data_IF_329733424177
#
_entry.id   IF_329733424177
#
_cell.length_a   1.000
_cell.length_b   1.000
_cell.length_c   1.000
_cell.angle_alpha   90.00
_cell.angle_beta   90.00
_cell.angle_gamma   90.00
#
_symmetry.space_group_name_H-M   'P 1'
#
loop_
_entity.id
_entity.type
_entity.pdbx_description
1 polymer ?
#
# COMPACT_ATOMS: atom_id res chain seq x y z
N UNK A 1 7.29 -12.22 29.97
CA UNK A 1 6.38 -11.55 28.80
C UNK A 1 5.86 -10.06 29.13
N UNK A 2 6.40 -9.59 27.39
CA UNK A 2 6.60 -8.15 27.19
C UNK A 2 4.93 -8.10 26.46
N UNK A 3 4.02 -7.64 26.62
CA UNK A 3 2.69 -7.20 25.48
C UNK A 3 2.26 -5.93 25.23
N UNK A 4 2.53 -5.53 24.07
CA UNK A 4 2.41 -4.08 23.63
C UNK A 4 0.67 -3.97 22.84
N UNK A 5 0.30 -3.39 22.88
CA UNK A 5 -0.84 -2.93 21.93
C UNK A 5 -2.00 -2.45 22.27
N UNK A 6 -2.76 -1.56 21.49
CA UNK A 6 -4.30 -0.73 22.08
C UNK A 6 -5.32 -1.12 22.06
N UNK A 7 -6.18 -0.99 23.20
CA UNK A 7 -7.49 -1.51 22.99
C UNK A 7 -8.38 -0.54 21.81
N UNK A 8 -8.29 0.51 22.06
CA UNK A 8 -9.01 0.91 20.76
C UNK A 8 -8.73 0.86 19.11
N UNK A 9 -7.97 -0.20 19.32
CA UNK A 9 -7.26 0.03 17.82
C UNK A 9 -7.71 -1.58 17.49
N UNK A 10 -8.87 -2.32 18.25
CA UNK A 10 -8.78 -4.14 18.43
C UNK A 10 -9.92 -3.90 17.18
N UNK A 11 -10.03 -3.65 15.86
CA UNK A 11 -10.53 -3.72 14.95
C UNK A 11 -10.73 -5.05 14.04
N UNK A 12 -10.32 -6.06 14.56
CA UNK A 12 -10.27 -7.31 13.97
C UNK A 12 -11.30 -8.38 14.67
N UNK A 13 -12.43 -7.84 15.46
CA UNK A 13 -13.17 -8.22 16.14
C UNK A 13 -14.14 -9.42 15.31
N UNK A 14 -14.56 -9.38 14.19
CA UNK A 14 -15.36 -10.42 13.18
C UNK A 14 -14.73 -11.61 12.73
N UNK A 15 -12.86 -11.63 12.81
CA UNK A 15 -11.99 -12.69 13.14
C UNK A 15 -11.78 -13.39 14.28
N UNK A 16 -12.02 -12.79 15.01
CA UNK A 16 -12.43 -13.04 16.66
C UNK A 16 -11.30 -12.84 18.07
N UNK A 17 -10.44 -11.09 17.50
CA UNK A 17 -9.64 -10.56 18.12
C UNK A 17 -10.43 -10.56 19.41
N UNK A 18 -9.88 -9.76 20.37
CA UNK A 18 -10.40 -9.43 21.69
C UNK A 18 -9.67 -8.42 22.65
N UNK A 19 -10.13 -6.87 22.56
CA UNK A 19 -9.38 -6.48 23.52
C UNK A 19 -9.10 -6.76 25.34
N UNK A 20 -10.24 -7.89 25.54
CA UNK A 20 -9.71 -8.20 26.62
C UNK A 20 -8.65 -9.04 27.36
N UNK A 21 -7.71 -9.05 26.22
CA UNK A 21 -6.66 -9.45 26.39
C UNK A 21 -5.37 -8.95 26.79
N UNK A 22 -5.79 -7.46 26.82
CA UNK A 22 -4.62 -6.41 27.06
C UNK A 22 -5.75 -5.83 28.02
N UNK A 23 -6.76 -5.40 28.10
CA UNK A 23 -7.47 -5.05 29.69
C UNK A 23 -7.61 -5.50 30.71
N UNK A 24 -7.11 -7.33 30.73
CA UNK A 24 -6.97 -8.56 31.68
C UNK A 24 -6.05 -8.12 32.38
N UNK A 25 -5.05 -7.81 31.12
CA UNK A 25 -3.13 -8.26 31.38
C UNK A 25 -2.74 -8.19 32.97
N UNK A 26 -2.94 -7.29 33.85
CA UNK A 26 -2.83 -7.33 35.04
C UNK A 26 -3.79 -8.02 35.56
N UNK A 27 -4.78 -8.52 35.59
CA UNK A 27 -5.88 -9.50 36.61
C UNK A 27 -5.11 -10.81 36.61
N UNK A 28 -4.43 -11.03 34.93
CA UNK A 28 -3.31 -11.90 34.92
C UNK A 28 -2.10 -12.40 34.96
N UNK A 29 -1.50 -10.71 35.22
CA UNK A 29 -0.16 -10.62 36.13
C UNK A 29 0.13 -9.65 36.78
N UNK A 30 -0.70 -9.98 37.91
CA UNK A 30 -0.65 -8.78 39.25
C UNK A 30 0.68 -7.73 39.19
N UNK A 31 1.67 -8.26 39.09
CA UNK A 31 3.46 -7.91 39.16
C UNK A 31 3.48 -7.63 37.72
N UNK A 32 2.84 -7.29 36.93
CA UNK A 32 3.15 -6.38 35.35
C UNK A 32 3.31 -5.01 35.78
N UNK A 33 4.29 -4.43 34.96
CA UNK A 33 4.33 -2.82 34.95
C UNK A 33 4.10 -2.80 33.77
N UNK A 34 2.60 -1.44 34.06
CA UNK A 34 1.76 -0.94 32.60
C UNK A 34 2.52 0.24 32.57
N UNK A 35 3.26 0.28 31.13
CA UNK A 35 4.09 1.47 30.63
C UNK A 35 3.00 2.60 29.87
N UNK A 36 2.57 3.54 29.80
CA UNK A 36 1.62 4.21 28.83
C UNK A 36 2.33 5.21 27.76
N UNK A 37 2.25 4.80 26.74
CA UNK A 37 3.18 6.00 25.40
C UNK A 37 1.77 6.94 24.93
N UNK A 38 1.82 7.67 25.54
CA UNK A 38 0.89 8.87 24.76
C UNK A 38 1.32 10.13 24.17
N UNK A 39 2.88 9.74 23.49
CA UNK A 39 3.32 10.60 22.63
C UNK A 39 2.87 9.94 21.14
N UNK A 40 2.48 10.78 20.40
CA UNK A 40 2.39 10.83 18.68
C UNK A 40 3.22 11.66 17.63
N UNK A 41 4.55 10.60 17.46
CA UNK A 41 5.41 11.06 16.69
C UNK A 41 4.80 10.84 15.25
N UNK A 42 3.67 10.14 15.23
CA UNK A 42 3.25 9.93 13.53
C UNK A 42 2.38 11.94 12.80
N UNK A 43 1.29 12.07 13.68
CA UNK A 43 0.20 13.06 13.01
C UNK A 43 0.42 14.13 13.64
N UNK A 44 -0.07 15.00 13.18
CA UNK A 44 0.03 16.75 13.27
C UNK A 44 -0.66 16.64 14.74
N UNK A 45 -0.53 17.91 15.25
CA UNK A 45 -1.55 18.24 16.60
C UNK A 45 -3.14 18.36 16.36
N UNK A 46 -3.59 18.77 14.88
CA UNK A 46 -4.95 18.49 14.41
C UNK A 46 -5.42 17.64 14.22
N UNK A 47 -4.85 16.65 13.58
CA UNK A 47 -5.56 14.94 13.63
C UNK A 47 -5.25 14.59 14.53
N UNK A 48 -4.10 14.52 15.69
CA UNK A 48 -4.48 14.14 16.95
C UNK A 48 -5.41 14.33 17.71
N UNK A 49 -5.91 15.99 17.99
CA UNK A 49 -7.00 16.56 18.00
C UNK A 49 -8.27 15.78 17.77
N UNK A 50 -8.47 15.77 16.65
CA UNK A 50 -9.46 14.88 15.80
C UNK A 50 -9.82 13.24 16.32
N UNK A 51 -9.09 12.59 16.41
CA UNK A 51 -8.76 11.85 16.99
C UNK A 51 -9.30 11.10 18.50
N UNK A 52 -8.39 11.71 19.16
CA UNK A 52 -8.74 12.02 20.66
C UNK A 52 -10.74 12.33 20.61
N UNK A 53 -11.18 13.55 20.14
CA UNK A 53 -12.39 13.81 20.04
C UNK A 53 -13.17 12.56 19.49
N UNK A 54 -13.23 12.15 18.59
CA UNK A 54 -14.06 10.90 17.99
C UNK A 54 -13.43 9.48 19.13
N UNK A 55 -12.43 9.44 19.69
CA UNK A 55 -12.36 8.48 21.00
C UNK A 55 -13.28 8.63 21.96
N UNK A 56 -13.01 9.91 22.38
CA UNK A 56 -13.99 10.74 23.77
C UNK A 56 -15.50 10.48 24.08
N UNK A 57 -16.08 10.15 22.09
CA UNK A 57 -17.27 9.71 22.35
C UNK A 57 -17.63 8.21 22.48
N UNK A 58 -16.38 7.38 22.52
CA UNK A 58 -16.58 5.80 22.57
C UNK A 58 -17.25 5.60 23.98
N UNK A 59 -18.15 4.65 23.91
CA UNK A 59 -18.64 3.29 25.01
C UNK A 59 -18.15 2.25 25.17
N UNK A 60 -18.60 1.99 26.77
CA UNK A 60 -17.96 0.21 27.13
C UNK A 60 -16.71 0.62 27.64
N UNK A 61 -15.90 -0.52 27.98
CA UNK A 61 -14.70 -0.92 28.55
C UNK A 61 -13.83 -0.86 27.91
N UNK A 62 -13.68 -0.32 26.59
CA UNK A 62 -12.46 0.53 26.31
C UNK A 62 -12.47 1.46 26.13
N UNK A 63 -13.29 2.49 26.36
CA UNK A 63 -13.58 4.13 27.24
C UNK A 63 -12.50 4.19 28.50
N UNK A 64 -12.77 3.51 29.43
CA UNK A 64 -11.68 3.63 30.61
C UNK A 64 -10.33 3.13 30.38
N UNK A 65 -9.60 2.77 29.29
CA UNK A 65 -8.23 2.11 28.98
C UNK A 65 -7.81 3.50 27.78
N UNK A 66 -8.77 4.47 27.25
CA UNK A 66 -8.15 5.20 26.19
C UNK A 66 -6.78 5.82 26.48
N UNK A 67 -5.95 5.66 25.85
CA UNK A 67 -4.91 6.90 25.55
C UNK A 67 -5.37 8.15 25.06
N UNK A 68 -5.01 9.38 25.85
CA UNK A 68 -4.69 10.80 25.07
C UNK A 68 -3.48 10.85 24.92
N UNK A 69 -4.05 10.90 23.45
CA UNK A 69 -2.63 11.24 22.91
C UNK A 69 -2.22 12.62 22.53
N UNK A 70 -0.78 12.73 22.08
CA UNK A 70 -0.17 14.37 22.46
C UNK A 70 1.12 14.28 21.17
N UNK A 71 0.40 14.89 20.33
CA UNK A 71 1.16 15.04 18.83
C UNK A 71 2.89 15.57 19.41
N UNK A 72 3.75 15.44 18.77
CA UNK A 72 4.91 15.58 19.01
C UNK A 72 5.28 16.37 17.61
N UNK A 73 4.57 16.43 16.54
CA UNK A 73 5.07 17.25 15.39
C UNK A 73 4.68 18.49 15.64
N UNK A 74 5.00 19.61 14.50
CA UNK A 74 4.75 20.90 14.20
C UNK A 74 2.91 20.93 13.60
N UNK A 75 2.89 22.01 13.88
CA UNK A 75 1.37 22.04 13.44
C UNK A 75 1.33 21.69 11.82
N UNK A 76 -0.52 21.18 11.46
CA UNK A 76 -0.63 20.89 10.27
C UNK A 76 -1.68 21.66 9.72
N UNK A 77 -1.91 20.99 8.53
CA UNK A 77 -3.54 21.86 8.30
C UNK A 77 -4.51 20.94 9.03
N UNK A 78 -5.87 21.92 9.31
CA UNK A 78 -6.69 21.00 9.78
C UNK A 78 -7.66 20.46 8.77
N UNK A 79 -8.39 19.14 9.66
CA UNK A 79 -8.78 17.83 8.67
C UNK A 79 -10.27 18.63 8.19
N UNK A 80 -10.32 18.34 6.95
CA UNK A 80 -11.25 18.78 6.49
C UNK A 80 -12.49 18.10 5.86
N UNK A 81 -13.84 18.19 5.66
CA UNK A 81 -14.91 17.26 5.79
C UNK A 81 -15.61 18.15 4.90
N UNK A 82 -15.96 17.20 3.38
CA UNK A 82 -16.78 17.68 2.19
C UNK A 82 -17.89 16.59 2.14
N UNK A 83 -19.05 17.05 1.70
CA UNK A 83 -20.12 16.36 1.05
C UNK A 83 -20.22 16.35 -0.40
N UNK A 84 -20.62 15.34 -0.88
CA UNK A 84 -20.68 14.91 -2.42
C UNK A 84 -22.07 14.30 -2.50
N UNK A 85 -22.68 15.37 -3.59
CA UNK A 85 -23.89 14.53 -4.15
C UNK A 85 -24.15 12.97 -4.50
N UNK A 86 -23.21 12.13 -4.77
CA UNK A 86 -22.98 10.99 -5.13
C UNK A 86 -21.63 10.37 -4.92
N UNK A 87 -21.36 9.01 -4.79
CA UNK A 87 -20.29 9.09 -4.94
C UNK A 87 -19.57 8.66 -6.32
N UNK A 88 -19.46 9.01 -7.18
CA UNK A 88 -18.69 9.19 -8.19
C UNK A 88 -17.97 10.79 -8.10
N UNK A 89 -19.08 11.62 -7.93
CA UNK A 89 -18.89 13.15 -7.96
C UNK A 89 -17.67 12.83 -6.59
N UNK A 90 -18.06 12.39 -5.47
CA UNK A 90 -16.80 11.96 -5.02
C UNK A 90 -15.27 11.67 -4.95
N UNK A 91 -15.62 10.69 -5.84
CA UNK A 91 -13.95 9.94 -6.19
C UNK A 91 -13.36 11.03 -7.37
N UNK A 92 -14.62 11.94 -8.31
CA UNK A 92 -13.23 12.53 -9.14
C UNK A 92 -13.01 13.58 -8.76
N UNK A 93 -14.13 14.49 -7.71
CA UNK A 93 -13.33 15.72 -6.95
C UNK A 93 -12.27 15.21 -5.76
N UNK A 94 -11.71 13.87 -5.62
CA UNK A 94 -10.74 13.38 -4.43
C UNK A 94 -9.46 13.09 -5.52
N UNK A 95 -9.83 12.38 -6.85
CA UNK A 95 -8.88 12.33 -7.91
C UNK A 95 -8.58 13.75 -8.61
N UNK A 96 -9.23 14.70 -8.46
CA UNK A 96 -8.58 16.24 -9.13
C UNK A 96 -8.10 17.03 -7.71
N UNK A 97 -8.42 16.51 -6.24
CA UNK A 97 -7.26 17.13 -5.80
C UNK A 97 -5.66 16.32 -5.34
N UNK A 98 -5.97 14.88 -5.35
CA UNK A 98 -4.72 14.70 -5.40
C UNK A 98 -3.87 14.51 -6.51
N UNK A 99 -4.71 14.80 -7.59
CA UNK A 99 -3.66 15.66 -9.13
C UNK A 99 -2.85 16.88 -8.16
N UNK A 100 -3.56 17.83 -8.01
CA UNK A 100 -3.11 19.16 -7.41
C UNK A 100 -1.93 19.27 -6.17
N UNK A 101 -2.17 18.20 -5.09
CA UNK A 101 -1.07 17.71 -4.28
C UNK A 101 0.26 17.72 -5.32
N UNK A 102 -0.13 16.38 -6.23
CA UNK A 102 0.97 15.85 -6.85
C UNK A 102 1.60 17.56 -7.37
N UNK A 103 1.16 17.59 -8.25
CA UNK A 103 1.27 19.07 -8.63
C UNK A 103 1.85 20.30 -7.98
N UNK A 104 1.42 19.91 -6.81
CA UNK A 104 2.16 20.96 -5.92
C UNK A 104 3.50 20.49 -5.11
N UNK A 105 3.77 19.26 -5.55
CA UNK A 105 5.16 18.48 -5.45
C UNK A 105 5.15 17.31 -4.10
N UNK A 106 3.47 16.97 -4.06
CA UNK A 106 3.58 15.76 -2.72
C UNK A 106 3.87 14.59 -3.59
N UNK A 107 4.65 13.48 -3.29
CA UNK A 107 4.86 12.61 -3.63
C UNK A 107 3.87 11.59 -3.40
N UNK A 108 3.39 10.60 -4.66
CA UNK A 108 2.51 9.93 -5.15
C UNK A 108 2.35 8.73 -3.87
N UNK A 109 3.33 8.25 -3.18
CA UNK A 109 3.54 7.05 -2.45
C UNK A 109 3.15 8.30 -0.90
N UNK A 110 2.87 8.97 -1.10
CA UNK A 110 2.92 9.62 0.46
C UNK A 110 1.07 10.02 0.68
N UNK A 111 -0.14 9.54 -0.43
CA UNK A 111 -1.29 9.71 -0.27
C UNK A 111 -1.70 8.19 -0.81
N UNK A 112 -2.89 8.67 0.47
CA UNK A 112 -3.75 7.30 0.63
C UNK A 112 -5.31 7.55 0.67
N UNK A 113 -6.04 6.91 0.25
CA UNK A 113 -7.03 7.01 -0.18
C UNK A 113 -7.75 5.33 0.45
N UNK A 114 -8.62 5.85 1.49
CA UNK A 114 -8.87 4.75 2.89
C UNK A 114 -10.54 4.49 2.51
N UNK A 115 -10.85 3.32 2.50
CA UNK A 115 -12.37 3.33 1.90
C UNK A 115 -12.68 2.18 2.88
N UNK A 116 -13.76 1.62 3.32
CA UNK A 116 -14.74 0.86 4.19
C UNK A 116 -14.63 -0.14 4.08
N UNK A 117 -14.84 -0.52 2.82
CA UNK A 117 -15.60 -1.91 1.65
C UNK A 117 -14.70 -2.29 0.36
N UNK A 118 -13.72 -3.20 0.39
CA UNK A 118 -13.43 -3.32 -1.31
C UNK A 118 -14.08 -2.70 -2.69
N UNK A 119 -15.35 -3.25 -2.39
CA UNK A 119 -16.69 -2.77 -3.34
C UNK A 119 -16.31 -1.29 -3.92
N UNK A 120 -15.90 -0.24 -2.82
CA UNK A 120 -15.49 1.15 -2.91
C UNK A 120 -14.12 1.72 -3.77
N UNK A 121 -13.38 0.38 -4.02
CA UNK A 121 -12.15 0.94 -4.21
C UNK A 121 -12.42 1.34 -6.42
N UNK A 122 -13.38 0.42 -6.98
CA UNK A 122 -13.18 0.81 -8.49
C UNK A 122 -13.95 2.08 -9.12
N UNK A 123 -14.86 2.78 -8.33
CA UNK A 123 -14.72 4.09 -8.62
C UNK A 123 -13.45 5.13 -8.39
N UNK A 124 -12.85 4.83 -7.33
CA UNK A 124 -11.81 5.65 -7.47
C UNK A 124 -10.38 5.22 -8.22
N UNK A 125 -10.62 3.91 -8.68
CA UNK A 125 -9.27 3.14 -9.33
C UNK A 125 -10.54 4.15 -11.05
N UNK A 126 -11.35 4.03 -11.17
CA UNK A 126 -11.80 4.84 -12.29
C UNK A 126 -11.35 6.60 -12.39
N UNK A 127 -11.76 6.90 -11.19
CA UNK A 127 -11.83 8.71 -11.26
C UNK A 127 -9.90 8.53 -11.07
N UNK A 128 -9.08 8.44 -10.92
CA UNK A 128 -7.64 8.43 -10.94
C UNK A 128 -7.01 8.40 -12.07
N UNK A 129 -7.40 7.00 -12.86
CA UNK A 129 -7.27 6.87 -14.08
C UNK A 129 -7.59 7.74 -14.82
N UNK A 130 -8.73 8.21 -14.76
CA UNK A 130 -9.39 9.44 -15.75
C UNK A 130 -8.05 10.55 -15.25
N UNK A 131 -7.91 10.81 -14.10
CA UNK A 131 -7.06 12.06 -13.58
C UNK A 131 -5.76 11.98 -14.38
N UNK A 132 -5.59 10.85 -14.61
CA UNK A 132 -3.96 10.46 -15.08
C UNK A 132 -3.17 9.87 -13.48
N UNK A 133 -3.42 10.17 -12.65
CA UNK A 133 -3.06 9.68 -11.37
C UNK A 133 -2.59 8.54 -11.62
N UNK A 134 -1.21 7.75 -11.01
CA UNK A 134 -0.58 6.33 -10.84
C UNK A 134 -1.64 5.76 -9.32
N UNK A 135 -2.45 4.89 -8.92
CA UNK A 135 -2.43 4.72 -8.06
C UNK A 135 -2.04 2.94 -7.89
N UNK A 136 -2.04 2.56 -6.66
CA UNK A 136 -1.86 1.20 -6.50
C UNK A 136 -2.84 0.80 -5.31
N UNK A 137 -3.59 -0.73 -5.67
CA UNK A 137 -4.89 -1.01 -4.40
C UNK A 137 -3.67 -2.36 -3.13
N UNK A 138 -4.12 -1.50 -2.56
CA UNK A 138 -3.27 -1.91 -1.04
C UNK A 138 -4.94 -3.70 -0.65
N UNK A 139 -3.99 -5.05 -0.72
CA UNK A 139 -5.34 -5.74 0.09
C UNK A 139 -6.27 -6.13 -1.41
N UNK A 140 -5.97 -5.78 -1.97
CA UNK A 140 -6.81 -6.55 -3.23
C UNK A 140 -5.89 -7.59 -4.20
N UNK A 141 -5.82 -8.56 -3.65
CA UNK A 141 -4.90 -10.43 -4.22
C UNK A 141 -3.12 -10.13 -3.31
N UNK A 142 -2.64 -10.41 -3.23
CA UNK A 142 -1.38 -10.46 -2.97
C UNK A 142 -0.87 -10.30 -3.95
N UNK A 143 0.28 -9.21 -4.64
CA UNK A 143 0.82 -8.76 -5.93
C UNK A 143 1.47 -9.86 -6.91
N UNK A 144 1.92 -11.22 -5.66
CA UNK A 144 2.51 -12.24 -5.99
C UNK A 144 1.10 -12.98 -6.63
N UNK A 145 0.30 -12.74 -6.17
CA UNK A 145 -1.12 -14.44 -5.88
C UNK A 145 -1.86 -13.52 -7.76
N UNK A 146 -1.44 -12.35 -7.88
CA UNK A 146 -1.97 -11.72 -9.24
C UNK A 146 -1.70 -12.84 -10.53
N UNK A 147 -2.43 -13.08 -11.35
CA UNK A 147 -2.65 -14.16 -12.36
C UNK A 147 -1.32 -13.83 -13.33
N UNK A 148 -1.46 -11.94 -13.57
CA UNK A 148 -0.56 -11.72 -14.58
C UNK A 148 1.29 -11.50 -14.21
N UNK A 149 1.28 -11.64 -12.60
CA UNK A 149 2.17 -11.72 -11.94
C UNK A 149 2.47 -12.87 -11.94
N UNK A 150 1.51 -13.64 -11.84
CA UNK A 150 2.87 -15.25 -11.62
C UNK A 150 2.65 -15.99 -13.25
N UNK A 151 2.22 -15.56 -14.01
CA UNK A 151 2.48 -15.41 -15.49
C UNK A 151 3.95 -14.69 -16.03
N UNK A 152 3.67 -13.73 -15.69
CA UNK A 152 5.19 -13.21 -15.69
C UNK A 152 6.23 -13.46 -14.95
N UNK A 153 5.98 -14.09 -13.49
CA UNK A 153 7.43 -14.64 -13.30
C UNK A 153 7.75 -16.49 -13.80
N UNK A 154 6.68 -17.01 -14.59
CA UNK A 154 7.10 -18.32 -15.20
C UNK A 154 7.85 -18.02 -16.37
N UNK A 155 7.37 -16.91 -17.20
CA UNK A 155 8.33 -16.32 -18.10
C UNK A 155 9.66 -16.14 -18.00
N UNK A 156 9.62 -14.90 -17.14
CA UNK A 156 11.02 -14.41 -16.35
C UNK A 156 11.89 -15.67 -16.00
N UNK A 157 11.30 -16.99 -15.42
CA UNK A 157 12.16 -18.06 -15.54
C UNK A 157 12.14 -18.85 -16.39
N UNK A 158 11.33 -18.77 -17.48
CA UNK A 158 11.96 -19.49 -18.46
C UNK A 158 13.06 -18.99 -19.40
N UNK A 159 13.12 -17.49 -19.62
CA UNK A 159 14.29 -16.93 -19.72
C UNK A 159 15.48 -17.16 -19.33
N UNK A 160 15.67 -16.67 -18.17
CA UNK A 160 16.41 -17.29 -16.93
C UNK A 160 17.36 -18.24 -17.19
N UNK A 161 16.37 -19.68 -17.43
CA UNK A 161 16.91 -20.84 -17.50
C UNK A 161 17.52 -21.48 -18.95
N UNK A 162 16.75 -20.58 -20.01
CA UNK A 162 17.05 -20.36 -21.11
C UNK A 162 18.11 -19.86 -21.47
N UNK A 163 18.85 -18.74 -20.87
CA UNK A 163 20.40 -17.66 -20.84
C UNK A 163 20.49 -17.02 -22.15
N UNK A 164 21.80 -16.86 -22.62
CA UNK A 164 22.22 -16.80 -23.89
C UNK A 164 21.48 -17.35 -24.90
N UNK A 165 20.87 -18.48 -24.87
CA UNK A 165 19.95 -19.50 -26.05
C UNK A 165 18.68 -18.53 -26.48
N UNK A 166 18.00 -17.58 -25.80
CA UNK A 166 16.85 -17.27 -25.82
C UNK A 166 17.11 -16.27 -26.83
N UNK A 167 16.26 -16.36 -28.44
CA UNK A 167 16.45 -15.41 -29.53
C UNK A 167 15.85 -14.46 -29.05
N UNK A 168 14.51 -14.47 -27.91
CA UNK A 168 14.09 -13.65 -27.42
C UNK A 168 14.83 -12.05 -26.53
N UNK A 169 15.78 -12.28 -26.27
CA UNK A 169 17.06 -11.87 -25.83
C UNK A 169 17.94 -10.96 -26.45
N UNK A 170 17.68 -11.14 -27.71
CA UNK A 170 18.92 -11.02 -28.87
C UNK A 170 18.53 -9.55 -28.72
N UNK A 171 19.56 -8.57 -28.19
CA UNK A 171 19.91 -7.06 -28.70
C UNK A 171 19.27 -5.90 -27.10
N UNK A 172 19.02 -7.27 -26.06
CA UNK A 172 18.89 -7.09 -24.79
C UNK A 172 20.12 -6.59 -23.73
N UNK A 173 20.88 -5.64 -23.90
CA UNK A 173 22.39 -5.71 -23.20
C UNK A 173 22.11 -5.89 -21.48
N UNK A 174 21.30 -5.02 -21.10
CA UNK A 174 20.70 -5.22 -20.01
C UNK A 174 20.18 -5.64 -19.33
N UNK A 175 19.88 -5.84 -17.93
CA UNK A 175 18.81 -6.93 -17.46
C UNK A 175 17.31 -6.22 -17.50
N UNK A 176 16.77 -4.97 -17.34
CA UNK A 176 15.66 -4.16 -17.11
C UNK A 176 15.47 -4.15 -19.21
N UNK A 177 16.06 -4.25 -19.64
CA UNK A 177 16.22 -4.49 -20.95
C UNK A 177 15.64 -5.76 -21.51
N UNK A 178 16.16 -6.89 -20.74
CA UNK A 178 15.67 -8.51 -20.94
C UNK A 178 14.43 -8.49 -20.23
N UNK A 179 14.40 -8.38 -19.05
CA UNK A 179 13.21 -8.18 -18.25
C UNK A 179 11.64 -7.36 -19.31
N UNK A 180 11.99 -6.29 -19.60
CA UNK A 180 11.01 -5.89 -21.10
C UNK A 180 10.42 -6.48 -21.98
N UNK A 181 11.56 -6.84 -22.46
CA UNK A 181 11.71 -8.02 -23.46
C UNK A 181 10.94 -9.08 -23.20
N UNK A 182 11.02 -9.73 -22.06
CA UNK A 182 10.21 -11.03 -21.91
C UNK A 182 8.60 -10.38 -21.49
N UNK A 183 8.09 -9.52 -21.14
CA UNK A 183 7.35 -8.58 -20.28
C UNK A 183 6.54 -7.91 -21.78
N UNK A 184 7.02 -7.92 -22.72
CA UNK A 184 6.40 -7.39 -23.66
C UNK A 184 5.98 -8.87 -24.72
N UNK A 185 6.32 -10.14 -23.86
CA UNK A 185 5.16 -11.08 -24.84
C UNK A 185 4.07 -11.52 -23.50
N UNK A 186 3.55 -10.60 -22.74
CA UNK A 186 3.07 -10.63 -21.94
C UNK A 186 1.60 -9.48 -21.32
N UNK A 187 2.05 -8.72 -22.90
CA UNK A 187 1.07 -7.43 -23.09
C UNK A 187 1.50 -6.23 -22.36
N UNK A 188 3.25 -6.35 -21.68
CA UNK A 188 3.86 -5.03 -20.95
C UNK A 188 3.79 -4.11 -22.60
N UNK A 189 4.01 -2.71 -22.42
CA UNK A 189 3.98 -1.57 -23.27
C UNK A 189 4.97 -0.87 -22.59
N UNK A 190 5.44 -0.05 -23.81
CA UNK A 190 6.31 1.49 -23.03
C UNK A 190 5.56 2.34 -22.62
N UNK A 191 4.22 2.84 -23.36
CA UNK A 191 3.23 3.36 -22.73
C UNK A 191 2.17 2.80 -22.32
N UNK A 192 0.96 3.03 -21.51
CA UNK A 192 0.62 2.79 -20.48
C UNK A 192 -0.87 2.72 -21.44
N UNK A 193 -1.92 1.59 -21.21
CA UNK A 193 -2.98 1.53 -22.06
C UNK A 193 -4.04 2.81 -21.52
N UNK A 194 -4.88 3.31 -21.92
CA UNK A 194 -5.97 4.19 -21.99
C UNK A 194 -6.52 3.59 -21.22
N UNK A 195 -7.48 4.36 -20.30
CA UNK A 195 -8.47 3.90 -19.74
C UNK A 195 -8.20 2.98 -18.35
N UNK A 196 -9.32 3.06 -17.59
CA UNK A 196 -9.23 2.43 -16.33
C UNK A 196 -9.15 0.25 -16.37
N UNK A 197 -9.58 -0.31 -15.73
CA UNK A 197 -9.83 -1.58 -15.54
C UNK A 197 -8.85 -2.77 -16.02
N UNK A 198 -9.19 -3.90 -15.86
CA UNK A 198 -8.46 -5.48 -16.02
C UNK A 198 -7.01 -5.44 -16.86
N UNK A 199 -7.00 -4.70 -18.11
CA UNK A 199 -6.11 -4.18 -18.90
C UNK A 199 -4.90 -3.25 -18.31
N UNK A 200 -5.44 -2.39 -17.62
CA UNK A 200 -4.35 -1.00 -16.89
C UNK A 200 -3.90 -1.90 -16.11
N UNK A 201 -4.73 -2.42 -14.99
CA UNK A 201 -4.36 -3.52 -13.89
C UNK A 201 -3.21 -3.98 -14.03
N UNK A 202 -3.22 -5.09 -15.12
CA UNK A 202 -2.19 -5.85 -15.35
C UNK A 202 -0.69 -5.17 -16.33
N UNK A 203 -1.36 -4.22 -16.98
CA UNK A 203 -0.24 -3.31 -17.38
C UNK A 203 0.75 -2.68 -15.93
N UNK A 204 0.11 -2.44 -15.04
CA UNK A 204 0.53 -1.68 -14.12
C UNK A 204 1.08 -3.06 -12.68
N UNK A 205 0.63 -3.93 -12.86
CA UNK A 205 1.24 -5.06 -12.00
C UNK A 205 2.64 -5.01 -12.84
N UNK A 206 2.45 -5.17 -14.16
CA UNK A 206 4.09 -5.84 -15.15
C UNK A 206 5.14 -4.69 -14.96
N UNK A 207 4.81 -3.12 -15.12
CA UNK A 207 5.34 -2.38 -14.91
C UNK A 207 5.53 -1.99 -13.89
N UNK A 208 5.30 -2.55 -12.75
CA UNK A 208 6.23 -2.91 -11.32
C UNK A 208 6.91 -3.75 -11.37
N UNK A 209 7.14 -4.91 -11.92
CA UNK A 209 8.09 -5.90 -12.21
C UNK A 209 8.99 -5.31 -12.84
N UNK A 210 9.00 -4.15 -13.76
CA UNK A 210 10.12 -3.46 -14.68
C UNK A 210 10.90 -2.57 -13.44
N UNK A 211 9.71 -1.72 -13.08
CA UNK A 211 11.01 -0.97 -12.21
C UNK A 211 11.74 -1.72 -11.49
N UNK A 212 11.43 -2.80 -10.26
CA UNK A 212 11.92 -3.68 -9.54
C UNK A 212 12.92 -4.24 -10.32
N UNK A 213 13.35 -4.55 -11.61
CA UNK A 213 14.40 -4.82 -12.39
C UNK A 213 15.51 -3.74 -12.41
N UNK A 214 14.82 -2.29 -12.85
CA UNK A 214 15.54 -1.59 -12.64
C UNK A 214 16.67 -0.87 -11.60
N UNK A 215 15.57 -1.25 -10.49
CA UNK A 215 16.30 -0.75 -9.14
C UNK A 215 17.20 -1.96 -8.77
N UNK A 216 16.70 -3.00 -8.96
CA UNK A 216 17.64 -4.16 -8.67
C UNK A 216 18.83 -3.87 -9.09
N UNK A 217 19.12 -3.72 -10.64
CA UNK A 217 20.28 -3.70 -11.33
C UNK A 217 20.97 -2.31 -11.41
N UNK A 218 20.38 -1.30 -10.59
CA UNK A 218 20.90 -0.17 -9.88
C UNK A 218 21.84 -0.24 -8.54
N UNK A 219 21.13 -1.39 -7.65
CA UNK A 219 21.55 -1.83 -6.32
C UNK A 219 22.51 -2.89 -6.64
N UNK A 220 22.59 -3.69 -7.90
CA UNK A 220 23.86 -4.96 -7.85
C UNK A 220 23.90 -4.83 -9.66
N UNK A 221 25.09 -3.90 -10.26
CA UNK A 221 25.40 -3.33 -11.48
C UNK A 221 26.13 -5.12 -11.63
N UNK A 222 25.84 -5.84 -12.69
CA UNK A 222 25.85 -6.47 -13.38
C UNK A 222 25.44 -7.87 -12.90
N UNK A 223 23.98 -7.60 -11.93
CA UNK A 223 22.87 -8.98 -11.24
C UNK A 223 22.21 -9.48 -13.05
N UNK A 224 21.98 -11.19 -12.92
CA UNK A 224 21.85 -11.60 -13.82
C UNK A 224 20.38 -11.80 -14.31
N UNK A 225 19.55 -12.21 -15.14
CA UNK A 225 17.93 -12.53 -14.77
C UNK A 225 17.69 -13.39 -13.86
N UNK A 226 18.63 -14.35 -13.68
CA UNK A 226 18.92 -15.41 -12.71
C UNK A 226 18.97 -15.41 -11.73
N UNK A 227 19.59 -13.76 -10.79
CA UNK A 227 19.59 -13.26 -10.07
C UNK A 227 18.18 -12.53 -9.35
N UNK A 228 17.76 -11.70 -10.57
CA UNK A 228 16.43 -11.08 -10.11
C UNK A 228 15.25 -12.03 -9.96
N UNK A 229 15.06 -13.24 -10.79
CA UNK A 229 14.25 -14.39 -10.12
C UNK A 229 14.41 -14.87 -9.01
N UNK A 230 15.49 -15.04 -8.39
CA UNK A 230 15.63 -15.10 -7.19
C UNK A 230 15.09 -14.30 -6.32
N UNK A 231 15.41 -13.48 -6.10
CA UNK A 231 14.97 -12.16 -5.48
C UNK A 231 13.19 -11.80 -5.67
N UNK A 232 12.76 -11.69 -6.90
CA UNK A 232 11.62 -12.19 -6.89
C UNK A 232 10.57 -13.44 -6.20
N UNK A 233 11.32 -14.60 -6.32
CA UNK A 233 11.02 -15.57 -5.54
C UNK A 233 10.95 -15.34 -3.89
N UNK A 234 11.96 -14.66 -3.48
CA UNK A 234 12.26 -14.54 -1.95
C UNK A 234 11.32 -13.71 -1.53
N UNK A 235 10.73 -12.14 -2.43
CA UNK A 235 9.90 -11.59 -2.10
C UNK A 235 8.50 -11.63 -2.40
N UNK A 236 8.23 -12.93 -2.90
CA UNK A 236 7.24 -13.31 -2.65
C UNK A 236 6.43 -14.29 -1.40
N UNK A 237 7.39 -15.20 -1.33
CA UNK A 237 7.91 -15.52 0.09
C UNK A 237 7.92 -15.03 1.16
N UNK A 238 8.84 -13.43 1.36
CA UNK A 238 8.23 -12.75 2.59
C UNK A 238 7.09 -12.01 1.44
N UNK A 239 5.88 -11.84 1.29
CA UNK A 239 5.14 -11.27 0.56
C UNK A 239 5.59 -9.68 0.61
N UNK A 240 6.23 -9.73 0.16
CA UNK A 240 7.07 -7.90 0.13
C UNK A 240 7.00 -7.47 -1.34
N UNK A 241 5.73 -6.74 -1.74
CA UNK A 241 5.83 -6.00 -3.17
C UNK A 241 6.34 -4.91 -3.04
N UNK A 242 6.47 -4.92 -4.60
CA UNK A 242 7.55 -3.68 -5.22
C UNK A 242 6.51 -2.48 -4.90
N UNK A 243 7.35 -1.40 -4.24
CA UNK A 243 6.80 -0.30 -4.06
C UNK A 243 6.69 0.69 -5.54
N UNK A 244 5.31 0.57 -5.85
CA UNK A 244 4.38 1.44 -6.83
C UNK A 244 4.63 2.68 -6.35
N UNK A 245 5.46 3.83 -7.08
CA UNK A 245 5.16 4.86 -6.84
C UNK A 245 3.95 5.54 -7.06
N UNK A 246 2.55 5.45 -6.64
CA UNK A 246 1.29 6.02 -6.49
C UNK A 246 0.64 5.74 -5.73
N UNK A 247 -0.52 6.18 -5.72
CA UNK A 247 -2.03 6.78 -4.64
C UNK A 247 -1.95 5.65 -4.02
N UNK A 248 -1.85 5.04 -2.70
CA UNK A 248 -2.55 4.09 -2.16
C UNK A 248 -3.77 3.83 -2.28
N UNK A 249 -4.77 2.78 -2.62
CA UNK A 249 -5.81 2.94 -2.30
C UNK A 249 -6.01 1.47 -1.43
N UNK A 250 -6.85 1.25 -0.22
CA UNK A 250 -6.77 0.89 0.55
C UNK A 250 -8.34 0.57 1.27
N UNK A 251 -8.67 -0.21 2.00
CA UNK A 251 -9.67 -0.41 3.33
C UNK A 251 -8.93 -0.13 4.32
N UNK A 252 -9.69 0.30 5.15
CA UNK A 252 -9.37 0.93 6.67
C UNK A 252 -8.73 -0.77 7.42
N UNK A 253 -9.04 -1.60 7.16
CA UNK A 253 -8.38 -2.98 7.91
C UNK A 253 -7.13 -2.94 7.03
N UNK A 254 -6.83 -2.95 5.80
CA UNK A 254 -5.43 -2.94 5.40
C UNK A 254 -4.35 -2.29 5.27
N UNK A 255 -5.06 -0.83 5.80
CA UNK A 255 -4.37 0.25 6.49
C UNK A 255 -3.69 0.29 7.87
N UNK A 256 -4.21 -0.56 8.60
CA UNK A 256 -3.39 -0.90 10.14
C UNK A 256 -1.62 -0.72 10.31
N UNK A 257 -1.25 -0.09 11.08
CA UNK A 257 -0.10 0.12 11.00
C UNK A 257 0.82 0.75 10.04
N UNK A 258 -0.02 1.08 8.66
CA UNK A 258 0.91 2.38 7.89
C UNK A 258 0.56 3.59 8.16
N UNK A 259 1.21 4.26 7.36
CA UNK A 259 1.44 6.20 7.45
C UNK A 259 1.49 6.83 6.02
N UNK A 260 1.22 7.83 5.88
CA UNK A 260 1.29 8.44 4.90
C UNK A 260 1.10 10.36 5.51
N UNK A 261 1.80 11.22 4.81
CA UNK A 261 2.17 12.49 5.28
C UNK A 261 1.02 13.25 4.76
N UNK A 262 0.05 12.63 3.59
CA UNK A 262 -1.15 13.24 2.62
C UNK A 262 -2.09 12.49 2.84
#
# INVERSE_FOLDING_TARGET
LCVVGDASQTIYSFTGATPDHLLNFRTRHPGATVVKLVRDYRSTPQVVHLANGLLSQAHGKAADHRLELVSQRDKGPEPVYTEYGDEPGEAESTARRIRDLIAAGVPAGEIAVLYRVNSQSEVYEQALADAGVPYQLRGAERFFERAEVREAGVALRGAARAGGNDSLLDGAEDLASQVRAVLSTKGWTTRPPAGSGSVRDRWESLAALVRLAEDFETAKPGATLADLVRELDERAAAQHAPTVQGVTLASLHAAKGLEWDA
#
